data_IF_930476112195
#
_entry.id   IF_930476112195
#
_cell.length_a   1.000
_cell.length_b   1.000
_cell.length_c   1.000
_cell.angle_alpha   90.00
_cell.angle_beta   90.00
_cell.angle_gamma   90.00
#
_symmetry.space_group_name_H-M   'P 1'
#
loop_
_entity.id
_entity.type
_entity.pdbx_description
1 polymer ?
#
# COMPACT_ATOMS: atom_id res chain seq x y z
N UNK A 1 -24.78 2.89 11.44
CA UNK A 1 -25.18 1.07 11.06
C UNK A 1 -23.83 0.67 10.89
N UNK A 2 -23.53 -0.46 11.54
CA UNK A 2 -22.02 -1.29 11.97
C UNK A 2 -22.25 -1.68 10.67
N UNK A 3 -20.82 -1.98 9.84
CA UNK A 3 -20.21 -2.73 8.72
C UNK A 3 -20.85 -4.06 8.87
N UNK A 4 -21.48 -4.36 7.66
CA UNK A 4 -22.16 -5.70 7.06
C UNK A 4 -21.13 -6.51 6.89
N UNK A 5 -20.77 -7.91 6.92
CA UNK A 5 -19.95 -8.68 6.34
C UNK A 5 -19.86 -8.73 4.69
N UNK A 6 -18.80 -9.01 4.05
CA UNK A 6 -18.84 -9.33 3.00
C UNK A 6 -19.06 -10.29 2.09
N UNK A 7 -20.45 -10.48 1.65
CA UNK A 7 -21.36 -11.55 1.11
C UNK A 7 -21.66 -11.06 -0.60
N UNK A 8 -21.97 -12.46 -1.34
CA UNK A 8 -21.79 -12.30 -2.67
C UNK A 8 -23.55 -11.63 -2.79
N UNK A 9 -24.23 -11.14 -1.78
CA UNK A 9 -25.20 -10.77 -1.83
C UNK A 9 -25.23 -9.08 -1.57
N UNK A 10 -23.88 -8.86 -1.19
CA UNK A 10 -23.53 -7.57 -0.88
C UNK A 10 -23.82 -6.54 -1.91
N UNK A 11 -24.73 -5.27 -1.94
CA UNK A 11 -24.91 -4.41 -3.12
C UNK A 11 -23.36 -3.75 -3.44
N UNK A 12 -23.53 -3.68 -4.50
CA UNK A 12 -22.00 -2.95 -4.88
C UNK A 12 -21.61 -1.25 -4.22
N UNK A 13 -22.70 -0.98 -4.09
CA UNK A 13 -23.12 0.47 -3.69
C UNK A 13 -22.18 0.74 -2.70
N UNK A 14 -23.15 -0.45 -1.05
CA UNK A 14 -22.25 -0.92 -0.46
C UNK A 14 -21.15 -1.32 0.00
N UNK A 15 -20.57 -2.40 -0.79
CA UNK A 15 -19.15 -2.73 -0.90
C UNK A 15 -18.03 -1.85 -1.08
N UNK A 16 -18.64 -0.46 -1.93
CA UNK A 16 -17.60 0.39 -2.15
C UNK A 16 -17.56 1.96 -0.89
N UNK A 17 -18.46 1.59 -0.42
CA UNK A 17 -18.91 3.01 0.69
C UNK A 17 -17.95 2.29 1.95
N UNK A 18 -17.83 1.14 2.06
CA UNK A 18 -17.21 0.77 2.99
C UNK A 18 -15.46 0.41 2.81
N UNK A 19 -14.99 0.51 4.53
CA UNK A 19 -13.85 0.39 4.41
C UNK A 19 -13.29 -1.77 4.72
N UNK A 20 -12.98 -2.15 3.66
CA UNK A 20 -12.27 -3.61 3.77
C UNK A 20 -10.42 -3.57 4.15
N UNK A 21 -10.30 -4.31 4.89
CA UNK A 21 -8.93 -5.09 4.73
C UNK A 21 -8.88 -5.94 3.97
N UNK A 22 -7.18 -5.71 3.36
CA UNK A 22 -6.58 -6.71 2.20
C UNK A 22 -7.50 -8.16 2.47
N UNK A 23 -7.18 -8.66 4.12
CA UNK A 23 -6.89 -10.01 3.92
C UNK A 23 -8.69 -10.59 3.80
N UNK A 24 -9.79 -9.88 4.06
CA UNK A 24 -10.96 -9.48 4.53
C UNK A 24 -11.25 -9.85 2.43
N UNK A 25 -10.68 -8.81 1.92
CA UNK A 25 -10.72 -8.90 0.23
C UNK A 25 -10.10 -10.33 -0.37
N UNK A 26 -9.08 -10.39 -0.19
CA UNK A 26 -8.36 -11.72 -0.12
C UNK A 26 -9.03 -12.92 0.00
N UNK A 27 -9.89 -12.92 1.40
CA UNK A 27 -10.74 -14.29 1.89
C UNK A 27 -11.97 -14.27 0.41
N UNK A 28 -12.37 -13.24 0.67
CA UNK A 28 -13.76 -13.25 -0.41
C UNK A 28 -13.49 -13.75 -1.52
N UNK A 29 -11.88 -13.45 -2.64
CA UNK A 29 -11.60 -13.78 -3.51
C UNK A 29 -11.40 -15.35 -3.89
N UNK A 30 -10.70 -15.97 -2.35
CA UNK A 30 -10.95 -17.26 -2.59
C UNK A 30 -12.09 -18.39 -2.59
N UNK A 31 -12.70 -17.84 -1.76
CA UNK A 31 -14.05 -18.64 -1.00
C UNK A 31 -14.77 -17.74 -2.97
N UNK A 32 -14.62 -17.46 -3.97
CA UNK A 32 -15.15 -17.64 -4.84
C UNK A 32 -14.57 -17.83 -6.46
N UNK A 33 -12.95 -18.65 -6.12
CA UNK A 33 -12.58 -18.73 -7.14
C UNK A 33 -11.95 -17.62 -8.10
N UNK A 34 -11.65 -16.50 -7.09
CA UNK A 34 -11.21 -14.80 -7.84
C UNK A 34 -9.87 -15.00 -7.59
N UNK A 35 -8.81 -14.36 -8.45
CA UNK A 35 -7.11 -14.20 -8.34
C UNK A 35 -7.42 -13.24 -7.06
N UNK A 36 -6.34 -13.45 -6.08
CA UNK A 36 -5.77 -13.11 -4.96
C UNK A 36 -4.71 -11.59 -5.19
N UNK A 37 -4.11 -12.21 -5.89
CA UNK A 37 -2.74 -10.71 -6.49
C UNK A 37 -3.49 -9.70 -6.38
N UNK A 38 -2.44 -8.88 -6.50
CA UNK A 38 -2.38 -7.68 -6.57
C UNK A 38 -2.29 -6.18 -5.41
N UNK A 39 -2.76 -5.14 -5.68
CA UNK A 39 -2.69 -3.89 -4.85
C UNK A 39 -4.37 -4.33 -4.43
N UNK A 40 -4.42 -3.48 -3.12
CA UNK A 40 -6.06 -3.48 -2.34
C UNK A 40 -6.69 -3.14 -3.40
N UNK A 41 -6.48 -1.95 -4.45
CA UNK A 41 -7.42 -1.02 -5.08
C UNK A 41 -7.54 -2.33 -6.54
N UNK A 42 -6.60 -2.70 -6.93
CA UNK A 42 -6.64 -4.29 -8.17
C UNK A 42 -7.93 -5.31 -7.23
N UNK A 43 -7.81 -5.57 -6.27
CA UNK A 43 -8.80 -6.29 -5.81
C UNK A 43 -10.33 -6.20 -5.20
N UNK A 44 -10.02 -4.60 -4.61
CA UNK A 44 -11.40 -4.26 -4.54
C UNK A 44 -12.03 -4.21 -6.21
N UNK A 45 -11.41 -3.87 -6.81
CA UNK A 45 -11.98 -3.69 -8.40
C UNK A 45 -12.29 -4.85 -8.64
N UNK A 46 -12.05 -5.81 -9.15
CA UNK A 46 -12.14 -7.10 -8.93
C UNK A 46 -13.68 -7.82 -8.61
N UNK A 47 -13.98 -7.70 -7.09
CA UNK A 47 -14.60 -7.68 -6.42
C UNK A 47 -15.56 -7.13 -6.48
N UNK A 48 -15.85 -5.36 -6.86
CA UNK A 48 -16.96 -4.45 -7.46
C UNK A 48 -17.18 -5.21 -8.72
N UNK A 49 -16.63 -5.71 -9.84
CA UNK A 49 -16.70 -6.20 -10.70
C UNK A 49 -17.72 -7.28 -10.76
N UNK A 50 -17.11 -8.10 -10.08
CA UNK A 50 -17.88 -9.31 -9.84
C UNK A 50 -19.11 -9.98 -9.11
N UNK A 51 -19.15 -8.61 -8.01
CA UNK A 51 -20.85 -8.47 -7.25
C UNK A 51 -21.93 -7.74 -8.45
N UNK A 52 -21.69 -6.96 -9.05
CA UNK A 52 -21.97 -6.18 -10.72
C UNK A 52 -22.65 -7.24 -11.27
N UNK A 53 -21.91 -8.40 -11.66
CA UNK A 53 -21.59 -9.63 -13.23
C UNK A 53 -21.86 -10.84 -12.74
N UNK A 54 -21.95 -10.95 -11.27
CA UNK A 54 -21.70 -12.63 -10.72
C UNK A 54 -20.81 -13.41 -11.57
N UNK A 55 -19.72 -12.53 -12.68
CA UNK A 55 -19.18 -13.11 -13.25
C UNK A 55 -17.46 -13.02 -12.84
N UNK A 56 -16.43 -13.59 -12.67
CA UNK A 56 -14.86 -13.03 -12.47
C UNK A 56 -14.58 -12.24 -13.53
N UNK A 57 -13.63 -11.28 -13.47
CA UNK A 57 -13.50 -10.02 -14.76
C UNK A 57 -13.05 -10.72 -15.83
N UNK A 58 -13.40 -10.59 -17.21
CA UNK A 58 -12.27 -11.06 -18.44
C UNK A 58 -11.13 -10.62 -18.30
N UNK A 59 -10.06 -10.95 -17.53
CA UNK A 59 -8.71 -10.56 -17.63
C UNK A 59 -7.69 -10.38 -18.94
N UNK A 60 -7.82 -9.89 -19.48
CA UNK A 60 -6.58 -10.14 -20.54
C UNK A 60 -5.71 -10.80 -20.29
N UNK A 61 -5.12 -12.18 -20.95
CA UNK A 61 -4.21 -13.30 -21.41
C UNK A 61 -3.45 -12.62 -20.76
N UNK A 62 -2.95 -12.36 -19.35
CA UNK A 62 -1.41 -12.06 -18.92
C UNK A 62 -0.92 -13.27 -19.52
N UNK A 63 -0.35 -13.37 -20.41
CA UNK A 63 0.78 -14.17 -20.72
C UNK A 63 1.96 -15.01 -19.58
N UNK A 64 1.34 -15.76 -18.78
CA UNK A 64 2.34 -16.32 -17.66
C UNK A 64 3.72 -15.68 -18.06
N UNK A 65 4.54 -14.83 -17.30
CA UNK A 65 5.53 -14.51 -17.67
C UNK A 65 6.28 -15.74 -17.10
N UNK A 66 7.20 -16.24 -17.99
CA UNK A 66 7.98 -17.23 -17.83
C UNK A 66 8.75 -16.94 -17.46
N UNK A 67 9.45 -17.63 -15.64
CA UNK A 67 10.51 -17.04 -14.96
C UNK A 67 11.17 -16.96 -15.91
N UNK A 68 11.35 -15.45 -16.14
CA UNK A 68 12.59 -15.03 -16.97
C UNK A 68 13.74 -15.64 -16.98
N UNK A 69 14.57 -16.37 -17.10
CA UNK A 69 16.44 -16.55 -16.86
C UNK A 69 16.90 -15.19 -16.72
N UNK A 70 16.72 -14.66 -16.20
CA UNK A 70 17.23 -13.84 -15.32
C UNK A 70 18.21 -14.92 -14.44
N UNK A 71 19.64 -15.01 -14.82
CA UNK A 71 20.66 -15.24 -14.18
C UNK A 71 20.62 -14.39 -12.94
N UNK A 72 21.04 -14.56 -12.05
CA UNK A 72 21.27 -13.41 -10.57
C UNK A 72 21.24 -12.08 -11.64
N UNK A 73 20.32 -11.36 -11.09
CA UNK A 73 20.63 -9.56 -11.90
C UNK A 73 21.82 -9.60 -10.77
N UNK A 74 23.33 -9.48 -11.48
CA UNK A 74 24.36 -8.87 -11.21
C UNK A 74 24.18 -7.61 -10.81
N UNK A 75 23.43 -6.99 -9.54
CA UNK A 75 23.59 -5.68 -9.16
C UNK A 75 24.53 -5.17 -8.49
N UNK A 76 25.69 -4.36 -9.24
CA UNK A 76 26.24 -3.61 -9.36
C UNK A 76 26.42 -2.33 -9.28
N UNK A 77 27.31 -1.89 -8.72
CA UNK A 77 27.02 -0.11 -8.40
C UNK A 77 26.72 0.36 -9.98
N UNK A 78 27.39 0.06 -10.84
CA UNK A 78 27.59 0.42 -12.40
C UNK A 78 26.48 -0.30 -13.18
N UNK A 79 25.84 -1.41 -12.56
CA UNK A 79 24.69 -2.01 -13.21
C UNK A 79 23.15 -0.96 -13.63
N UNK A 80 22.49 -0.76 -14.69
CA UNK A 80 21.49 0.04 -15.13
C UNK A 80 20.61 -0.56 -14.76
N UNK A 81 19.73 0.31 -13.99
CA UNK A 81 18.46 -0.20 -13.48
C UNK A 81 17.51 -0.31 -14.90
N UNK A 82 17.28 -1.47 -15.08
CA UNK A 82 16.48 -1.84 -16.09
C UNK A 82 15.21 -1.68 -15.98
N UNK A 83 14.33 -1.66 -16.99
CA UNK A 83 12.62 -1.46 -17.36
C UNK A 83 11.99 -2.62 -16.39
N UNK A 84 12.25 -3.46 -16.14
CA UNK A 84 12.05 -4.91 -15.23
C UNK A 84 12.54 -4.80 -13.78
N UNK A 85 12.90 -3.59 -13.64
CA UNK A 85 12.77 -3.28 -11.95
C UNK A 85 12.23 -3.83 -11.38
N UNK A 86 12.32 -4.55 -9.66
CA UNK A 86 11.70 -4.80 -9.05
C UNK A 86 12.40 -5.06 -7.44
N UNK A 87 11.33 -4.61 -6.41
CA UNK A 87 12.00 -4.41 -5.32
C UNK A 87 12.16 -6.01 -4.41
N UNK A 88 12.89 -6.96 -5.37
CA UNK A 88 12.89 -8.05 -5.31
C UNK A 88 14.09 -8.38 -3.97
N UNK A 89 14.60 -9.44 -3.73
CA UNK A 89 15.24 -10.34 -2.77
C UNK A 89 16.38 -9.72 -3.04
N UNK A 90 17.01 -10.42 -4.59
CA UNK A 90 18.29 -9.77 -5.05
C UNK A 90 18.59 -8.07 -4.95
N UNK A 91 17.64 -7.16 -5.18
CA UNK A 91 17.59 -5.57 -5.24
C UNK A 91 18.31 -5.39 -3.78
N UNK A 92 17.05 -6.08 -2.83
CA UNK A 92 17.53 -5.95 -1.15
C UNK A 92 18.83 -6.19 -0.73
N UNK A 93 19.03 -7.27 -1.06
CA UNK A 93 20.66 -7.92 -0.69
C UNK A 93 21.51 -7.07 -1.36
N UNK A 94 21.34 -6.41 -2.41
CA UNK A 94 22.52 -5.92 -2.83
C UNK A 94 22.65 -4.13 -1.89
N UNK A 95 21.07 -3.38 -1.92
CA UNK A 95 21.23 -2.20 -1.63
C UNK A 95 21.52 -2.56 0.30
N UNK A 96 21.21 -3.32 0.81
CA UNK A 96 21.78 -4.07 2.58
C UNK A 96 23.14 -4.39 2.88
N UNK A 97 23.87 -4.91 1.77
CA UNK A 97 25.60 -4.98 1.34
C UNK A 97 25.83 -3.28 1.33
N UNK A 98 25.66 -2.57 0.02
CA UNK A 98 26.38 -1.49 0.06
C UNK A 98 25.93 0.00 1.14
N UNK A 99 24.91 -0.19 1.59
CA UNK A 99 24.27 0.79 2.44
C UNK A 99 24.63 0.37 3.91
N UNK A 100 24.03 -0.94 3.95
CA UNK A 100 24.07 -1.48 5.58
C UNK A 100 23.00 -1.52 5.92
N UNK A 101 23.00 -1.96 7.45
CA UNK A 101 21.55 -3.11 7.84
C UNK A 101 20.38 -2.34 7.90
N UNK A 102 21.13 -0.54 8.11
CA UNK A 102 19.85 0.47 8.48
C UNK A 102 18.82 0.70 6.62
N UNK A 103 19.18 0.04 5.76
CA UNK A 103 18.56 0.30 4.48
C UNK A 103 17.26 -0.40 4.46
N UNK A 104 16.42 0.24 4.08
CA UNK A 104 15.07 0.20 3.80
C UNK A 104 14.79 1.01 2.61
N UNK A 105 13.72 0.44 1.72
CA UNK A 105 12.93 0.94 0.70
C UNK A 105 12.57 1.90 0.76
N UNK A 106 12.54 3.04 0.43
CA UNK A 106 11.61 3.83 0.07
C UNK A 106 10.59 4.52 -0.54
N UNK A 107 9.58 5.31 -0.48
CA UNK A 107 8.64 5.20 -1.49
C UNK A 107 9.45 6.12 -3.14
N UNK A 108 10.09 7.39 -2.38
CA UNK A 108 10.90 7.91 -3.22
C UNK A 108 11.93 7.17 -4.10
N UNK A 109 12.54 5.96 -3.60
CA UNK A 109 13.91 5.20 -3.84
C UNK A 109 13.19 4.44 -5.34
N UNK A 110 12.05 3.24 -4.82
CA UNK A 110 11.04 2.84 -5.51
C UNK A 110 10.75 3.56 -6.54
N UNK A 111 10.11 4.55 -6.73
CA UNK A 111 9.79 5.32 -7.65
C UNK A 111 11.03 6.47 -8.46
N UNK A 112 12.46 6.21 -7.61
CA UNK A 112 13.37 6.76 -8.82
C UNK A 112 13.76 5.39 -9.62
N UNK A 113 14.00 4.22 -9.45
CA UNK A 113 14.37 3.30 -9.66
C UNK A 113 13.28 2.69 -11.14
N UNK A 114 11.80 3.27 -10.74
CA UNK A 114 10.88 2.67 -12.26
C UNK A 114 11.01 3.65 -13.24
N UNK A 115 11.10 4.87 -12.73
CA UNK A 115 11.10 6.20 -13.43
C UNK A 115 12.54 6.41 -14.41
N UNK A 116 13.28 5.68 -13.40
CA UNK A 116 14.80 6.27 -14.58
C UNK A 116 15.66 4.86 -14.62
N UNK A 117 15.14 4.32 -15.77
CA UNK A 117 15.46 2.99 -16.51
C UNK A 117 17.22 2.97 -17.08
N UNK A 118 17.30 4.52 -17.18
CA UNK A 118 19.03 4.48 -18.00
C UNK A 118 19.57 4.72 -16.37
N UNK A 119 19.62 4.76 -15.23
CA UNK A 119 20.48 5.04 -13.93
C UNK A 119 20.92 4.24 -13.56
N UNK A 120 21.83 3.89 -12.97
CA UNK A 120 22.59 2.75 -12.12
C UNK A 120 22.17 3.01 -10.89
N UNK A 121 22.24 1.66 -10.67
CA UNK A 121 22.18 0.95 -9.14
C UNK A 121 22.61 2.18 -8.22
N UNK A 122 24.02 2.46 -8.42
CA UNK A 122 25.18 3.37 -7.94
C UNK A 122 24.26 5.03 -7.91
N UNK A 123 23.55 5.30 -9.12
CA UNK A 123 23.06 6.38 -8.30
C UNK A 123 21.62 6.41 -7.78
N UNK A 124 21.16 5.14 -7.76
CA UNK A 124 20.35 4.92 -6.70
C UNK A 124 20.12 4.74 -5.32
N UNK A 125 22.03 4.25 -4.74
CA UNK A 125 22.16 4.37 -3.31
C UNK A 125 22.32 5.71 -3.27
N UNK A 126 23.00 6.41 -4.37
CA UNK A 126 23.50 8.37 -4.10
C UNK A 126 22.01 8.78 -3.69
N UNK A 127 20.93 8.46 -4.58
CA UNK A 127 19.76 9.21 -4.40
C UNK A 127 18.78 8.95 -2.65
N UNK A 128 19.06 7.91 -2.53
CA UNK A 128 18.96 7.04 -1.12
C UNK A 128 19.43 7.59 0.41
N UNK A 129 20.75 7.92 -0.04
CA UNK A 129 21.43 8.93 1.01
C UNK A 129 20.93 10.10 1.40
N UNK A 130 20.54 10.95 -0.48
CA UNK A 130 20.32 12.09 -0.52
C UNK A 130 18.42 12.50 0.33
N UNK A 131 18.06 11.66 -0.34
CA UNK A 131 16.87 11.42 0.55
C UNK A 131 16.75 11.40 2.18
N UNK A 132 17.57 10.32 2.61
CA UNK A 132 18.10 10.16 4.01
C UNK A 132 18.63 11.86 4.76
N UNK A 133 19.21 12.00 4.26
CA UNK A 133 19.44 13.05 4.68
C UNK A 133 18.33 14.86 4.52
N UNK A 134 17.59 14.65 3.44
CA UNK A 134 16.51 15.46 3.36
C UNK A 134 15.34 14.94 4.40
N UNK A 135 15.55 14.14 4.98
CA UNK A 135 14.42 13.60 5.99
C UNK A 135 15.22 14.29 7.37
N UNK A 136 16.21 14.52 7.97
CA UNK A 136 16.43 15.66 8.48
C UNK A 136 15.96 17.02 9.00
N UNK A 137 15.40 17.40 7.42
CA UNK A 137 14.66 18.48 7.49
C UNK A 137 13.09 17.94 7.50
N UNK A 138 12.69 18.45 9.41
CA UNK A 138 11.08 17.58 9.67
C UNK A 138 10.01 18.35 9.00
N UNK A 139 10.47 19.62 8.59
CA UNK A 139 9.37 20.25 7.66
C UNK A 139 8.91 19.41 6.35
N UNK A 140 9.62 18.23 5.17
CA UNK A 140 9.02 17.84 4.50
C UNK A 140 8.44 16.74 4.50
N UNK A 141 7.14 16.80 4.52
CA UNK A 141 6.04 16.28 4.77
C UNK A 141 5.68 14.92 3.60
N UNK A 142 6.19 13.36 3.64
CA UNK A 142 5.94 12.64 2.60
C UNK A 142 4.77 12.04 2.25
N UNK A 143 3.56 12.19 1.37
CA UNK A 143 2.47 11.89 0.76
C UNK A 143 2.49 10.46 1.17
N UNK A 144 1.18 9.92 1.54
CA UNK A 144 0.60 8.72 1.77
C UNK A 144 -0.13 8.70 0.89
N UNK A 145 -0.21 7.35 -0.27
CA UNK A 145 -0.41 7.00 -0.97
C UNK A 145 -1.88 6.54 -0.55
N UNK A 146 -3.18 6.55 -1.37
CA UNK A 146 -4.06 6.59 -0.93
C UNK A 146 -4.92 4.90 -0.89
N UNK A 147 -4.09 4.23 -1.12
CA UNK A 147 -4.10 2.77 -0.72
C UNK A 147 -3.80 2.75 0.89
N UNK A 148 -3.06 3.32 1.19
CA UNK A 148 -2.85 3.58 2.69
C UNK A 148 -3.80 4.50 3.50
N UNK A 149 -5.06 4.14 3.74
CA UNK A 149 -5.58 4.76 4.57
C UNK A 149 -5.75 4.61 5.82
N UNK A 150 -5.33 3.59 6.47
CA UNK A 150 -5.18 3.55 8.09
C UNK A 150 -3.91 4.45 8.22
N UNK A 151 -2.61 4.50 7.79
CA UNK A 151 -1.36 5.58 8.26
C UNK A 151 -1.57 7.02 7.35
N UNK A 152 -2.86 7.11 6.62
CA UNK A 152 -3.27 8.32 6.47
C UNK A 152 -3.87 8.86 7.45
N UNK A 153 -4.71 8.07 8.17
CA UNK A 153 -5.90 8.96 9.42
C UNK A 153 -5.07 8.69 10.49
N UNK A 154 -4.20 7.62 10.94
CA UNK A 154 -3.40 8.08 12.44
C UNK A 154 -2.17 9.04 12.07
N UNK A 155 -2.10 9.53 11.30
CA UNK A 155 -1.04 10.39 10.63
C UNK A 155 -1.81 11.50 10.64
N UNK A 156 -3.07 12.16 10.25
CA UNK A 156 -3.76 13.14 10.50
C UNK A 156 -4.47 13.41 11.94
N UNK A 157 -4.71 12.46 12.52
CA UNK A 157 -5.27 12.26 14.05
C UNK A 157 -3.79 12.83 15.02
N UNK A 158 -2.69 12.21 14.83
CA UNK A 158 -1.68 12.91 15.46
C UNK A 158 -1.43 14.00 15.35
N UNK A 159 -1.53 14.55 14.20
CA UNK A 159 -1.03 15.94 13.97
C UNK A 159 -2.46 17.20 14.64
N UNK A 160 -3.80 16.45 14.68
CA UNK A 160 -4.44 17.51 15.53
C UNK A 160 -4.65 17.19 16.73
N UNK A 161 -3.89 16.09 17.50
CA UNK A 161 -4.15 16.08 18.92
C UNK A 161 -2.88 15.87 18.99
N UNK A 162 -2.04 17.04 19.18
CA UNK A 162 -0.85 17.20 20.27
C UNK A 162 -0.54 16.17 21.55
N UNK A 163 -0.38 14.99 21.68
CA UNK A 163 -0.65 14.55 23.29
C UNK A 163 -1.28 13.07 23.54
N UNK A 164 -2.00 13.27 22.35
CA UNK A 164 -2.82 11.82 22.07
C UNK A 164 -1.94 10.46 21.79
N UNK A 165 -2.38 9.23 22.46
CA UNK A 165 -1.58 8.46 22.02
C UNK A 165 -1.96 7.22 20.85
N UNK A 166 -1.12 6.57 20.75
CA UNK A 166 -1.36 5.51 19.59
C UNK A 166 -2.74 4.64 20.13
N UNK A 167 -2.62 4.12 21.01
CA UNK A 167 -3.95 2.89 21.02
C UNK A 167 -5.23 4.09 21.05
N UNK A 168 -5.51 5.23 21.17
CA UNK A 168 -6.32 6.26 21.23
C UNK A 168 -6.75 6.26 19.68
N UNK A 169 -5.88 7.01 18.87
CA UNK A 169 -5.92 6.86 17.82
C UNK A 169 -6.53 5.83 16.85
N UNK A 170 -6.24 4.70 17.40
CA UNK A 170 -6.53 3.13 16.79
C UNK A 170 -8.09 3.30 16.81
N UNK A 171 -8.45 3.31 18.95
CA UNK A 171 -9.75 3.15 18.96
C UNK A 171 -10.73 4.19 18.13
N UNK A 172 -10.41 5.07 18.01
CA UNK A 172 -11.07 6.30 16.86
C UNK A 172 -11.27 5.57 15.56
N UNK A 173 -9.69 5.24 14.91
CA UNK A 173 -9.72 4.50 13.43
C UNK A 173 -11.21 3.33 13.34
N UNK A 174 -11.01 2.37 14.75
CA UNK A 174 -11.94 1.03 14.36
C UNK A 174 -13.04 1.60 14.16
N UNK A 175 -13.73 2.88 15.06
CA UNK A 175 -14.64 3.29 15.30
C UNK A 175 -14.81 3.98 13.55
N UNK A 176 -14.11 4.46 13.06
CA UNK A 176 -14.40 5.54 11.87
C UNK A 176 -14.90 4.28 10.65
N UNK A 177 -13.67 3.48 10.29
CA UNK A 177 -14.01 2.35 9.43
C UNK A 177 -15.03 1.25 9.78
N UNK A 178 -15.55 1.45 10.68
CA UNK A 178 -17.23 1.05 11.08
C UNK A 178 -17.99 1.64 10.26
N UNK A 179 -18.00 2.78 9.96
CA UNK A 179 -19.00 4.09 9.81
C UNK A 179 -18.93 3.83 7.98
N UNK A 180 -20.27 4.06 7.40
CA UNK A 180 -20.01 4.43 5.99
C UNK A 180 -19.51 5.94 5.71
N UNK A 181 -18.68 5.68 4.49
CA UNK A 181 -17.65 7.08 3.58
C UNK A 181 -16.33 6.96 3.53
N UNK A 182 -15.97 8.23 3.67
CA UNK A 182 -14.84 8.45 3.98
C UNK A 182 -14.37 7.53 5.08
N UNK A 183 -12.79 7.39 5.03
CA UNK A 183 -12.02 6.78 6.37
C UNK A 183 -10.85 8.13 6.30
N UNK A 184 -11.34 8.86 5.70
CA UNK A 184 -10.28 10.43 6.35
C UNK A 184 -10.85 10.72 7.99
N UNK A 185 -10.09 10.94 8.56
CA UNK A 185 -9.78 11.88 10.16
C UNK A 185 -11.01 13.00 10.13
N UNK A 186 -11.66 13.19 11.05
CA UNK A 186 -12.36 14.68 11.41
C UNK A 186 -12.61 14.46 13.14
N UNK A 187 -12.44 15.89 13.19
CA UNK A 187 -12.21 15.89 14.68
C UNK A 187 -13.56 15.44 15.58
N UNK A 188 -14.56 15.00 14.43
CA UNK A 188 -16.09 14.54 15.58
C UNK A 188 -15.76 13.01 15.77
N UNK A 189 -14.26 12.74 15.07
CA UNK A 189 -13.92 11.14 15.30
C UNK A 189 -13.44 10.83 17.14
N UNK A 190 -13.22 12.33 17.53
CA UNK A 190 -12.59 11.96 19.06
C UNK A 190 -13.96 12.44 20.21
N UNK A 191 -15.31 12.48 19.81
CA UNK A 191 -16.56 12.42 20.63
C UNK A 191 -16.94 10.81 20.50
N UNK A 192 -16.50 9.90 19.59
CA UNK A 192 -17.17 9.03 19.90
C UNK A 192 -16.39 7.85 21.09
N UNK A 193 -15.36 8.31 21.51
CA UNK A 193 -14.56 7.68 22.88
C UNK A 193 -14.82 7.73 24.25
N UNK A 194 -16.08 9.10 24.30
CA UNK A 194 -16.45 9.15 25.98
C UNK A 194 -17.75 8.55 26.25
N UNK A 195 -18.18 8.11 25.07
CA UNK A 195 -19.56 7.17 25.35
C UNK A 195 -19.48 5.66 25.75
N UNK A 196 -18.86 5.34 26.77
CA UNK A 196 -18.62 3.85 27.24
C UNK A 196 -18.73 3.97 28.74
#
# INVERSE_FOLDING_TARGET
MKRPFLTPLTPVTDFLAYYWLKQELVDFCRAHGLKTTGSKVAITDRIAQWLRTGQPPLEPITSKRKPGSAGPLLVALDAPITTRYTSGNAVRAFFTLVIGPHFHFTVGLMKFCKENPTKTFGDAVQYWQAEQLRKVDTSLRSEIGPQFEYNQYIRDFRADNPGASLPEAIACWKIKRSKRGDNRYSRADLTSTLDE
#
